data_IF_596234462950
#
_entry.id   IF_596234462950
#
_cell.length_a   1.000
_cell.length_b   1.000
_cell.length_c   1.000
_cell.angle_alpha   90.00
_cell.angle_beta   90.00
_cell.angle_gamma   90.00
#
_symmetry.space_group_name_H-M   'P 1'
#
loop_
_entity.id
_entity.type
_entity.pdbx_description
1 polymer ?
#
# COMPACT_ATOMS: atom_id res chain seq x y z
N UNK A 1 -18.46 3.99 -22.12
CA UNK A 1 -17.02 5.07 -22.18
C UNK A 1 -15.76 4.49 -22.89
N UNK A 2 -15.20 5.17 -23.35
CA UNK A 2 -13.73 4.46 -24.51
C UNK A 2 -12.81 4.24 -23.15
N UNK A 3 -11.79 3.56 -23.51
CA UNK A 3 -10.75 3.57 -21.97
C UNK A 3 -9.52 4.63 -23.05
N UNK A 4 -8.73 4.93 -21.78
CA UNK A 4 -8.45 6.14 -22.80
C UNK A 4 -6.62 5.61 -22.53
N UNK A 5 -5.63 5.90 -23.64
CA UNK A 5 -4.50 5.26 -23.75
C UNK A 5 -3.78 6.48 -23.16
N UNK A 6 -3.06 6.18 -22.25
CA UNK A 6 -1.84 7.71 -21.84
C UNK A 6 -0.75 7.78 -22.47
N UNK A 7 -0.03 8.76 -23.34
CA UNK A 7 1.07 9.22 -23.72
C UNK A 7 1.89 9.19 -22.84
N UNK A 8 3.07 8.82 -23.59
CA UNK A 8 4.59 8.68 -22.49
C UNK A 8 4.76 10.04 -22.69
N UNK A 9 4.58 11.27 -23.15
CA UNK A 9 5.36 12.83 -22.99
C UNK A 9 4.57 13.52 -21.84
N UNK A 10 3.55 13.02 -21.23
CA UNK A 10 2.12 13.44 -20.26
C UNK A 10 2.16 12.55 -19.17
N UNK A 11 1.99 13.25 -17.97
CA UNK A 11 1.83 12.14 -16.74
C UNK A 11 -0.27 12.43 -16.53
N UNK A 12 -0.61 13.32 -17.55
CA UNK A 12 -2.20 13.92 -17.14
C UNK A 12 -2.60 12.28 -17.16
N UNK A 13 -3.61 12.67 -16.45
CA UNK A 13 -4.84 10.97 -15.89
C UNK A 13 -6.31 11.98 -16.75
N UNK A 14 -6.99 10.98 -16.91
CA UNK A 14 -8.63 11.46 -16.81
C UNK A 14 -8.86 11.57 -16.06
N UNK A 15 -10.19 12.04 -15.74
CA UNK A 15 -10.72 12.30 -14.18
C UNK A 15 -10.92 10.31 -13.79
N UNK A 16 -10.53 10.33 -12.18
CA UNK A 16 -11.37 9.42 -11.88
C UNK A 16 -12.78 8.95 -12.22
N UNK A 17 -13.59 9.87 -11.96
CA UNK A 17 -15.02 9.76 -12.42
C UNK A 17 -15.62 9.31 -13.68
N UNK A 18 -14.62 9.21 -14.78
CA UNK A 18 -14.47 8.45 -15.80
C UNK A 18 -14.01 7.54 -15.98
N UNK A 19 -13.94 6.26 -14.56
CA UNK A 19 -13.42 4.95 -14.91
C UNK A 19 -14.42 4.05 -14.87
N UNK A 20 -14.21 2.86 -15.65
CA UNK A 20 -15.40 1.78 -16.08
C UNK A 20 -15.88 1.28 -15.23
N UNK A 21 -17.24 1.27 -15.29
CA UNK A 21 -18.19 0.21 -14.11
C UNK A 21 -17.47 -1.24 -14.38
N UNK A 22 -17.21 -1.68 -15.78
CA UNK A 22 -17.18 -2.88 -16.07
C UNK A 22 -15.84 -2.99 -17.03
N UNK A 23 -14.48 -3.96 -16.64
CA UNK A 23 -14.30 -4.15 -15.44
C UNK A 23 -14.20 -2.94 -14.47
N UNK A 24 -14.69 -3.17 -12.88
CA UNK A 24 -15.04 -2.26 -12.08
C UNK A 24 -13.71 -0.92 -11.79
N UNK A 25 -13.48 0.46 -12.07
CA UNK A 25 -12.25 1.03 -11.91
C UNK A 25 -11.51 1.02 -13.01
N UNK A 26 -11.11 0.33 -14.07
CA UNK A 26 -10.50 0.38 -15.32
C UNK A 26 -10.59 1.81 -15.74
N UNK A 27 -9.41 2.46 -15.88
CA UNK A 27 -9.74 4.06 -16.28
C UNK A 27 -8.48 4.33 -17.60
N UNK A 28 -7.82 3.82 -17.32
CA UNK A 28 -6.78 4.34 -19.11
C UNK A 28 -5.63 3.22 -18.78
N UNK A 29 -5.27 3.05 -20.03
CA UNK A 29 -4.50 2.10 -20.12
C UNK A 29 -2.64 2.70 -21.03
N UNK A 30 -1.41 2.02 -20.94
CA UNK A 30 -0.79 2.87 -21.47
C UNK A 30 0.60 4.03 -20.63
N UNK A 31 1.17 4.34 -20.82
CA UNK A 31 2.15 5.61 -20.28
C UNK A 31 3.14 4.67 -20.25
N UNK A 32 3.48 5.18 -18.47
CA UNK A 32 5.04 4.67 -18.20
C UNK A 32 4.83 4.12 -16.47
N UNK A 33 5.91 3.97 -15.72
CA UNK A 33 5.68 4.00 -13.99
C UNK A 33 6.89 4.71 -14.01
N UNK A 34 7.46 6.10 -14.60
CA UNK A 34 7.89 7.04 -13.72
C UNK A 34 7.77 7.60 -12.91
N UNK A 35 8.40 7.78 -11.62
CA UNK A 35 8.22 8.52 -10.20
C UNK A 35 7.30 9.83 -10.57
N UNK A 36 6.96 10.65 -11.36
CA UNK A 36 6.28 11.54 -11.93
C UNK A 36 5.00 11.28 -12.08
N UNK A 37 4.82 10.10 -13.04
CA UNK A 37 3.59 9.54 -13.14
C UNK A 37 2.93 8.88 -11.82
N UNK A 38 3.28 7.74 -11.29
CA UNK A 38 2.81 7.22 -10.08
C UNK A 38 2.58 8.47 -9.25
N UNK A 39 3.31 9.46 -8.94
CA UNK A 39 2.88 10.12 -7.84
C UNK A 39 1.79 11.33 -8.19
N UNK A 40 1.83 11.52 -9.45
CA UNK A 40 0.63 12.20 -9.92
C UNK A 40 -0.28 11.45 -10.13
N UNK A 41 -0.68 9.89 -10.38
CA UNK A 41 -1.51 8.96 -9.69
C UNK A 41 -2.10 8.92 -8.05
N UNK A 42 -1.47 8.19 -7.68
CA UNK A 42 -1.93 8.49 -6.60
C UNK A 42 -2.16 9.64 -5.79
N UNK A 43 -2.01 10.85 -6.11
CA UNK A 43 -2.65 11.78 -5.80
C UNK A 43 -4.09 12.08 -6.21
N UNK A 44 -4.19 11.34 -7.12
CA UNK A 44 -5.47 11.18 -7.86
C UNK A 44 -6.00 10.30 -7.46
N UNK A 45 -5.93 9.12 -6.67
CA UNK A 45 -6.57 8.22 -6.35
C UNK A 45 -6.54 7.18 -7.56
N UNK A 46 -5.47 6.91 -8.27
CA UNK A 46 -5.19 6.13 -9.38
C UNK A 46 -4.12 4.96 -8.66
N UNK A 47 -4.03 3.81 -8.97
CA UNK A 47 -3.17 3.28 -8.82
C UNK A 47 -2.95 2.08 -9.91
N UNK A 48 -1.47 1.89 -10.47
CA UNK A 48 -1.37 0.85 -11.56
C UNK A 48 -1.56 -1.09 -10.79
N UNK A 49 -2.17 -1.50 -11.95
CA UNK A 49 -2.27 -2.98 -11.61
C UNK A 49 -2.71 -3.92 -13.29
N UNK A 50 -1.87 -4.18 -13.23
CA UNK A 50 -1.60 -5.12 -14.50
C UNK A 50 -1.18 -6.86 -14.30
N UNK A 51 -1.56 -7.54 -14.96
CA UNK A 51 -0.61 -9.05 -15.14
C UNK A 51 0.61 -9.04 -16.10
N UNK A 52 1.80 -9.63 -15.79
CA UNK A 52 2.97 -10.02 -16.81
C UNK A 52 2.46 -10.24 -18.30
N UNK A 53 2.37 -9.39 -18.97
CA UNK A 53 2.33 -9.47 -20.83
C UNK A 53 1.19 -8.45 -21.03
N UNK A 54 0.74 -7.88 -20.12
CA UNK A 54 -0.72 -6.59 -20.17
C UNK A 54 0.44 -5.38 -20.30
N UNK A 55 -0.44 -4.47 -20.89
CA UNK A 55 0.22 -3.36 -21.26
C UNK A 55 -0.08 -2.41 -19.62
N UNK A 56 0.28 -1.35 -18.90
CA UNK A 56 0.00 -1.01 -18.11
C UNK A 56 -1.64 0.15 -17.89
N UNK A 57 -2.11 -0.87 -17.01
CA UNK A 57 -3.71 -0.77 -16.43
C UNK A 57 -3.36 -0.05 -15.19
N UNK A 58 -4.57 1.38 -15.31
CA UNK A 58 -4.81 2.24 -14.00
C UNK A 58 -6.19 2.30 -13.83
N UNK A 59 -6.15 2.02 -12.53
CA UNK A 59 -7.62 1.60 -12.09
C UNK A 59 -7.49 3.08 -11.13
N UNK A 60 -9.14 3.16 -10.73
CA UNK A 60 -9.54 3.82 -9.38
C UNK A 60 -11.12 3.38 -9.23
N UNK A 61 -11.15 2.21 -8.89
CA UNK A 61 -12.65 1.59 -8.43
C UNK A 61 -13.46 2.56 -7.60
N UNK A 62 -14.83 1.71 -7.70
CA UNK A 62 -16.07 2.65 -6.82
C UNK A 62 -17.00 1.02 -6.61
N UNK A 63 -17.00 0.60 -5.50
CA UNK A 63 -16.40 1.22 -3.97
C UNK A 63 -14.73 1.15 -4.19
N UNK A 64 -14.52 1.81 -3.50
CA UNK A 64 -13.26 2.16 -3.08
C UNK A 64 -13.03 1.46 -1.82
N UNK A 65 -11.78 0.63 -1.35
CA UNK A 65 -11.50 0.16 -0.21
C UNK A 65 -10.59 0.56 0.77
N UNK A 66 -11.09 0.56 2.44
CA UNK A 66 -10.00 1.84 3.18
C UNK A 66 -10.08 0.79 4.48
N UNK A 67 -9.52 1.31 4.87
CA UNK A 67 -9.43 0.99 6.53
C UNK A 67 -8.42 2.21 7.10
N UNK A 68 -9.72 2.27 7.94
CA UNK A 68 -9.02 3.30 9.50
C UNK A 68 -8.29 2.79 10.30
N UNK A 69 -6.99 3.09 10.27
CA UNK A 69 -5.91 2.25 11.34
C UNK A 69 -6.55 2.35 12.85
N UNK A 70 -7.75 3.38 13.28
CA UNK A 70 -8.11 3.25 14.47
C UNK A 70 -9.27 1.78 14.73
N UNK A 71 -10.14 1.34 13.65
CA UNK A 71 -11.05 0.17 13.12
C UNK A 71 -10.11 -1.22 12.99
N UNK A 72 -8.93 -1.05 13.05
CA UNK A 72 -8.29 -1.75 12.27
C UNK A 72 -8.34 -3.36 13.50
N UNK A 73 -9.23 -4.27 13.53
CA UNK A 73 -9.85 -5.36 13.45
C UNK A 73 -8.82 -6.45 13.73
N UNK A 74 -8.28 -6.74 15.23
CA UNK A 74 -7.44 -7.76 15.41
C UNK A 74 -8.20 -8.89 16.46
N UNK A 75 -7.71 -10.07 15.85
CA UNK A 75 -8.25 -11.23 16.95
C UNK A 75 -8.22 -11.07 18.31
N UNK A 76 -8.94 -12.40 19.22
CA UNK A 76 -7.87 -12.25 20.85
C UNK A 76 -7.03 -13.51 20.74
N UNK A 77 -6.73 -14.31 19.87
CA UNK A 77 -5.32 -15.21 19.32
C UNK A 77 -4.12 -14.21 19.12
N UNK A 78 -4.72 -13.17 17.75
CA UNK A 78 -3.47 -12.73 17.54
C UNK A 78 -2.81 -11.25 18.83
N UNK A 79 -3.61 -10.95 19.25
CA UNK A 79 -3.44 -9.95 20.46
C UNK A 79 -2.62 -10.80 21.60
N UNK A 80 -2.98 -11.97 21.75
CA UNK A 80 -2.00 -12.68 22.52
C UNK A 80 -0.96 -13.61 22.29
N UNK A 81 -0.86 -13.15 20.88
CA UNK A 81 0.57 -13.52 19.97
C UNK A 81 1.75 -12.35 20.21
N UNK A 82 1.25 -11.07 19.19
CA UNK A 82 1.63 -9.88 19.64
C UNK A 82 2.31 -9.71 21.11
N UNK A 83 1.70 -9.65 22.24
CA UNK A 83 2.09 -9.99 23.07
C UNK A 83 3.42 -10.52 23.66
N UNK A 84 4.05 -11.26 23.58
CA UNK A 84 5.49 -12.43 23.22
C UNK A 84 5.37 -12.54 22.07
N UNK A 85 4.86 -11.75 20.97
CA UNK A 85 6.08 -11.53 20.01
C UNK A 85 7.15 -11.99 19.44
N UNK A 86 7.74 -13.22 18.96
CA UNK A 86 9.16 -13.13 19.04
C UNK A 86 10.32 -12.39 17.78
N UNK A 87 8.97 -11.31 17.38
CA UNK A 87 9.47 -10.56 16.07
C UNK A 87 9.68 -9.28 16.29
N UNK A 88 10.79 -8.84 15.51
CA UNK A 88 11.19 -7.55 15.32
C UNK A 88 10.59 -6.86 14.50
N UNK A 89 10.16 -5.59 14.40
CA UNK A 89 9.59 -4.89 13.46
C UNK A 89 10.02 -3.55 13.11
N UNK A 90 10.61 -3.14 11.85
CA UNK A 90 11.59 -1.93 11.29
C UNK A 90 10.69 -1.38 10.24
N UNK A 91 10.75 0.06 9.80
CA UNK A 91 10.10 0.41 9.09
C UNK A 91 11.93 1.06 7.98
N UNK A 92 11.75 1.22 6.57
CA UNK A 92 12.77 1.75 5.48
C UNK A 92 14.09 0.72 5.53
N UNK A 93 14.21 -0.62 6.28
CA UNK A 93 15.59 -1.03 6.48
C UNK A 93 15.79 -1.90 5.30
N UNK A 94 14.65 -2.36 4.58
CA UNK A 94 14.79 -3.53 3.52
C UNK A 94 13.33 -3.43 2.48
N UNK A 95 13.23 -2.03 2.80
CA UNK A 95 12.64 -2.29 0.92
C UNK A 95 12.58 -3.16 -0.05
N UNK A 96 13.53 -3.03 -0.35
CA UNK A 96 13.81 -3.88 -1.35
C UNK A 96 13.26 -5.88 -1.19
N UNK A 97 13.93 -6.19 -0.47
CA UNK A 97 13.97 -7.78 0.04
C UNK A 97 11.86 -7.51 0.08
N UNK A 98 11.30 -6.37 0.94
CA UNK A 98 9.81 -6.55 1.07
C UNK A 98 9.08 -6.57 -0.44
N UNK A 99 9.37 -5.22 -1.85
CA UNK A 99 8.72 -5.90 -2.50
C UNK A 99 8.86 -6.69 -2.80
N UNK A 100 10.56 -7.78 -2.77
CA UNK A 100 10.69 -8.67 -4.00
C UNK A 100 10.05 -9.99 -2.90
N UNK A 101 9.48 -9.98 -1.46
CA UNK A 101 8.71 -10.90 -1.06
C UNK A 101 7.41 -11.22 -1.45
N UNK A 102 6.73 -9.52 -1.54
CA UNK A 102 5.55 -9.54 -2.77
C UNK A 102 5.60 -10.22 -3.82
N UNK A 103 6.62 -10.06 -4.49
CA UNK A 103 6.67 -10.99 -5.57
C UNK A 103 6.38 -11.99 -5.94
N UNK A 104 7.32 -13.06 -4.83
CA UNK A 104 7.66 -13.99 -4.82
C UNK A 104 6.73 -14.60 -4.27
N UNK A 105 5.83 -14.60 -3.27
CA UNK A 105 5.30 -15.36 -2.25
C UNK A 105 3.92 -15.43 -2.54
N UNK A 106 3.62 -15.73 -4.01
CA UNK A 106 2.09 -16.63 -4.49
C UNK A 106 2.06 -17.06 -5.45
N UNK A 107 1.10 -18.09 -5.01
CA UNK A 107 0.96 -19.50 -5.77
C UNK A 107 -0.01 -19.20 -7.50
N UNK A 108 -0.10 -18.44 -7.64
CA UNK A 108 -1.55 -17.78 -8.68
C UNK A 108 -0.07 -16.98 -9.42
N UNK A 109 0.61 -16.28 -9.10
CA UNK A 109 1.34 -15.57 -10.07
C UNK A 109 0.67 -14.14 -8.89
N UNK A 110 1.89 -13.31 -9.62
CA UNK A 110 1.62 -11.46 -9.43
C UNK A 110 1.74 -10.38 -9.90
N UNK A 111 1.02 -9.25 -9.73
CA UNK A 111 0.81 -8.24 -11.00
C UNK A 111 2.20 -7.40 -10.62
N UNK A 112 2.99 -7.87 -9.19
CA UNK A 112 4.71 -6.77 -8.85
C UNK A 112 5.51 -7.74 -10.16
N UNK A 113 5.83 -6.84 -11.07
CA UNK A 113 6.73 -7.20 -11.82
C UNK A 113 7.86 -6.73 -11.79
N UNK A 114 9.45 -7.26 -12.86
CA UNK A 114 10.50 -6.40 -12.48
C UNK A 114 10.12 -5.21 -12.66
N UNK A 115 9.52 -4.42 -13.77
CA UNK A 115 9.31 -2.97 -13.89
C UNK A 115 8.59 -2.65 -13.05
N UNK A 116 7.67 -3.20 -12.17
CA UNK A 116 6.88 -2.05 -10.87
C UNK A 116 8.17 -2.18 -10.00
N UNK A 117 8.84 -3.35 -9.49
CA UNK A 117 9.73 -3.88 -8.33
C UNK A 117 11.03 -2.21 -8.75
N UNK A 118 11.66 -2.01 -9.78
CA UNK A 118 12.34 -1.08 -10.13
C UNK A 118 11.77 0.49 -9.85
N UNK A 119 10.46 0.29 -10.35
CA UNK A 119 9.67 1.89 -10.40
C UNK A 119 9.27 1.96 -8.84
N UNK A 120 8.65 1.49 -8.02
CA UNK A 120 8.47 1.52 -6.59
C UNK A 120 10.18 1.48 -5.65
N UNK A 121 10.90 0.88 -5.88
CA UNK A 121 12.21 1.27 -5.72
C UNK A 121 12.80 3.19 -5.63
N UNK A 122 12.50 3.35 -6.95
CA UNK A 122 13.24 4.38 -7.14
C UNK A 122 11.75 5.33 -6.75
N UNK A 123 10.47 5.00 -6.08
CA UNK A 123 9.78 5.84 -5.24
C UNK A 123 10.43 5.91 -3.83
N UNK A 124 10.64 4.57 -3.30
CA UNK A 124 11.71 4.59 -1.96
C UNK A 124 13.06 5.44 -2.00
N UNK A 125 13.98 5.71 -2.80
CA UNK A 125 15.03 6.65 -3.23
C UNK A 125 14.43 7.78 -3.36
N UNK A 126 13.52 8.04 -3.46
CA UNK A 126 13.19 9.47 -3.48
C UNK A 126 12.27 10.10 -2.26
N UNK A 127 12.04 9.06 -1.26
CA UNK A 127 11.24 8.86 -0.02
C UNK A 127 9.75 8.90 0.10
N UNK A 128 9.04 8.48 -1.10
CA UNK A 128 7.96 8.44 -1.12
C UNK A 128 7.14 7.21 -0.62
N UNK A 129 7.74 5.87 -1.62
CA UNK A 129 7.70 4.66 -1.26
C UNK A 129 8.44 4.10 0.18
N UNK A 130 7.63 3.36 1.03
CA UNK A 130 7.98 2.94 2.47
C UNK A 130 7.42 1.46 2.34
N UNK A 131 8.74 0.67 3.31
CA UNK A 131 8.13 -0.61 3.97
C UNK A 131 8.09 -1.12 5.36
N UNK A 132 7.31 -1.57 5.73
CA UNK A 132 7.18 -2.14 7.00
C UNK A 132 7.97 -3.59 6.96
N UNK A 133 8.71 -3.88 7.77
CA UNK A 133 9.60 -5.59 7.67
C UNK A 133 9.54 -6.03 8.95
N UNK A 134 9.06 -7.48 9.30
CA UNK A 134 9.15 -8.60 10.27
C UNK A 134 9.82 -8.88 10.21
N UNK A 135 10.98 -9.10 11.15
CA UNK A 135 11.75 -9.91 11.48
C UNK A 135 11.95 -10.76 12.61
N UNK A 136 12.43 -12.31 11.94
CA UNK A 136 12.87 -12.87 13.60
C UNK A 136 14.31 -13.17 13.24
N UNK A 137 14.49 -13.04 14.56
CA UNK A 137 16.38 -12.84 14.74
C UNK A 137 16.75 -11.64 13.69
N UNK A 138 17.36 -12.49 12.48
CA UNK A 138 17.99 -11.61 11.40
C UNK A 138 17.29 -12.24 9.81
N UNK A 139 16.11 -12.80 10.01
CA UNK A 139 15.73 -13.93 8.66
C UNK A 139 14.00 -12.73 8.46
N UNK A 140 14.29 -12.31 7.12
CA UNK A 140 12.88 -11.32 7.36
C UNK A 140 11.68 -12.40 6.66
N UNK A 141 10.81 -12.58 7.41
CA UNK A 141 9.31 -13.39 7.69
C UNK A 141 8.10 -13.01 6.99
N UNK A 142 8.21 -11.60 7.02
CA UNK A 142 6.67 -11.14 6.37
C UNK A 142 7.34 -8.97 6.50
N UNK A 143 6.26 -8.54 6.18
CA UNK A 143 6.20 -7.54 5.63
C UNK A 143 5.19 -6.84 4.43
N UNK A 144 4.99 -5.43 4.60
CA UNK A 144 4.01 -4.77 3.88
C UNK A 144 4.70 -3.02 3.18
N UNK A 145 4.63 -3.11 1.75
CA UNK A 145 5.30 -1.67 1.10
C UNK A 145 3.74 -0.40 0.68
N UNK A 146 4.16 0.25 1.06
CA UNK A 146 3.31 1.08 0.08
C UNK A 146 3.32 2.93 -0.03
N UNK A 147 3.09 3.58 -0.51
CA UNK A 147 3.04 4.60 -0.94
C UNK A 147 2.44 6.60 -0.31
N UNK A 148 3.07 6.81 0.47
CA UNK A 148 2.50 8.00 1.81
C UNK A 148 1.99 9.17 0.53
N UNK A 149 0.85 9.65 1.16
CA UNK A 149 0.20 10.36 0.92
C UNK A 149 -0.17 11.46 1.67
N UNK A 150 0.55 12.34 2.77
CA UNK A 150 0.45 13.14 3.52
C UNK A 150 0.23 12.49 5.08
N UNK A 151 -1.24 12.55 5.52
CA UNK A 151 -1.62 11.62 6.48
C UNK A 151 -2.21 10.33 6.07
N UNK A 152 -2.24 10.28 4.76
CA UNK A 152 -2.78 8.82 4.34
C UNK A 152 -1.72 7.83 3.57
N UNK A 153 -1.95 6.51 3.78
CA UNK A 153 -1.15 5.90 3.41
C UNK A 153 -1.78 4.77 2.39
N UNK A 154 -1.03 4.78 0.84
CA UNK A 154 -1.38 3.71 -0.01
C UNK A 154 -0.89 1.74 -0.06
N UNK A 155 -1.77 1.53 0.65
CA UNK A 155 -1.47 0.12 1.09
C UNK A 155 -0.63 -0.82 -0.52
N UNK A 156 0.22 -0.89 -0.80
CA UNK A 156 -0.01 -1.96 -2.25
C UNK A 156 0.17 -3.25 -2.00
N UNK A 157 0.98 -3.75 -1.07
CA UNK A 157 1.26 -5.30 -1.30
C UNK A 157 1.70 -5.81 0.27
N UNK A 158 1.42 -7.14 0.54
CA UNK A 158 1.99 -7.82 1.96
C UNK A 158 2.65 -9.13 1.89
N UNK A 159 3.50 -9.59 2.54
CA UNK A 159 4.11 -11.06 2.17
C UNK A 159 3.80 -11.41 3.46
N UNK A 160 3.54 -12.80 4.00
CA UNK A 160 3.80 -13.53 5.43
C UNK A 160 4.57 -15.17 4.90
N UNK A 161 5.49 -15.14 5.77
CA UNK A 161 6.11 -16.49 5.64
C UNK A 161 6.41 -17.26 6.61
N UNK A 162 5.51 -16.71 7.91
CA UNK A 162 5.52 -17.34 9.14
C UNK A 162 4.23 -16.43 9.69
N UNK A 163 3.71 -17.44 10.64
CA UNK A 163 2.27 -16.79 11.84
C UNK A 163 2.00 -15.53 11.85
N UNK A 164 1.35 -15.13 11.72
CA UNK A 164 1.00 -13.57 11.82
C UNK A 164 1.92 -12.12 11.33
N UNK A 165 3.52 -13.02 10.76
CA UNK A 165 3.82 -11.84 10.39
C UNK A 165 3.27 -10.45 9.56
N UNK A 166 2.69 -11.04 8.52
CA UNK A 166 2.03 -9.49 7.66
C UNK A 166 1.15 -9.07 8.82
N UNK A 167 0.27 -9.67 9.79
CA UNK A 167 -0.72 -8.67 10.25
C UNK A 167 -0.04 -8.31 11.57
N UNK A 168 1.66 -8.75 12.41
CA UNK A 168 2.12 -7.78 13.67
C UNK A 168 2.78 -6.76 12.15
N UNK A 169 3.31 -6.96 10.93
CA UNK A 169 3.45 -5.17 10.51
C UNK A 169 2.54 -4.26 10.03
N UNK A 170 1.08 -4.92 9.87
CA UNK A 170 0.18 -3.67 9.69
C UNK A 170 -0.38 -3.34 11.33
N UNK A 171 -0.28 -4.42 12.21
CA UNK A 171 -0.61 -4.01 13.58
C UNK A 171 0.52 -2.83 14.22
N UNK A 172 1.47 -2.77 14.20
CA UNK A 172 2.51 -2.09 14.56
C UNK A 172 2.52 -0.74 13.79
N UNK A 173 2.19 -0.71 12.33
CA UNK A 173 2.46 0.30 11.28
C UNK A 173 1.12 1.22 11.93
N UNK A 174 -0.27 0.63 12.11
CA UNK A 174 -1.40 1.67 12.33
C UNK A 174 -1.06 1.87 13.25
N UNK A 175 -0.24 1.37 14.82
CA UNK A 175 0.02 2.10 16.20
C UNK A 175 0.78 3.14 16.44
N UNK A 176 1.64 2.80 15.07
CA UNK A 176 2.70 4.07 14.73
C UNK A 176 2.03 5.36 14.28
N UNK A 177 1.57 4.87 13.22
CA UNK A 177 0.82 5.49 12.52
C UNK A 177 -0.64 6.38 12.73
N UNK A 178 -1.01 6.00 13.67
CA UNK A 178 -2.13 6.94 14.13
C UNK A 178 -1.50 7.55 15.42
N UNK A 179 -0.71 7.13 16.04
CA UNK A 179 0.56 8.14 16.92
C UNK A 179 1.09 9.13 16.47
N UNK A 180 1.05 9.44 14.90
CA UNK A 180 2.08 10.60 14.43
C UNK A 180 1.21 11.53 13.62
N UNK A 181 -0.58 11.08 13.36
CA UNK A 181 -1.47 11.60 12.64
C UNK A 181 -2.13 11.16 11.52
N UNK A 182 -1.37 9.97 11.17
CA UNK A 182 -1.93 9.43 10.02
C UNK A 182 -3.71 8.93 10.69
N UNK A 183 -4.20 8.78 9.45
CA UNK A 183 -5.61 8.90 9.24
C UNK A 183 -6.25 7.64 8.63
N UNK A 184 -5.84 7.58 7.29
CA UNK A 184 -6.73 6.59 6.63
C UNK A 184 -5.53 5.71 5.71
N UNK A 185 -5.70 4.28 5.56
CA UNK A 185 -4.93 3.45 5.05
C UNK A 185 -5.70 3.37 3.48
N UNK A 186 -5.36 3.06 2.32
CA UNK A 186 -5.67 3.31 1.44
C UNK A 186 -5.63 1.53 0.92
N UNK A 187 -6.75 0.75 1.01
CA UNK A 187 -6.75 -0.88 0.46
C UNK A 187 -6.83 -1.10 -0.98
N UNK A 188 -7.21 -0.45 -1.83
CA UNK A 188 -7.58 -0.35 -3.45
C UNK A 188 -9.17 -1.05 -3.86
N UNK A 189 -8.87 -2.32 -3.70
CA UNK A 189 -9.84 -3.21 -3.51
C UNK A 189 -9.99 -4.20 -2.38
N UNK A 190 -11.51 -4.70 -1.98
CA UNK A 190 -11.62 -5.35 -1.16
C UNK A 190 -11.43 -6.73 -1.10
N UNK A 191 -11.05 -7.44 -0.32
CA UNK A 191 -10.54 -8.70 -0.41
C UNK A 191 -10.74 -9.31 1.06
N UNK A 192 -11.32 -10.98 1.23
CA UNK A 192 -11.35 -11.41 2.42
C UNK A 192 -10.71 -11.06 3.25
N UNK A 193 -9.32 -11.09 3.19
CA UNK A 193 -8.21 -10.61 4.39
C UNK A 193 -8.68 -9.50 4.88
N UNK A 194 -8.20 -8.68 3.66
CA UNK A 194 -8.39 -7.00 4.16
C UNK A 194 -9.63 -6.89 5.09
N UNK A 195 -11.11 -7.46 4.43
CA UNK A 195 -11.94 -7.29 5.09
C UNK A 195 -11.99 -7.43 6.90
N UNK A 196 -11.50 -9.27 6.82
CA UNK A 196 -11.47 -9.83 8.07
C UNK A 196 -10.13 -8.50 8.91
N UNK A 197 -9.91 -8.05 8.88
CA UNK A 197 -8.37 -6.83 9.46
C UNK A 197 -9.25 -5.59 9.29
N UNK A 198 -10.62 -5.30 9.06
CA UNK A 198 -11.32 -4.31 9.55
C UNK A 198 -11.87 -3.17 8.31
N UNK A 199 -11.16 -3.40 7.34
CA UNK A 199 -10.88 -3.08 6.19
C UNK A 199 -12.58 -2.66 5.44
N UNK A 200 -13.20 -1.78 4.87
CA UNK A 200 -14.53 -1.80 4.31
C UNK A 200 -14.48 -0.79 2.80
N UNK A 201 -15.35 -0.85 2.51
CA UNK A 201 -15.77 -0.18 1.22
C UNK A 201 -16.47 1.57 1.56
N UNK A 202 -16.13 2.41 1.01
CA UNK A 202 -16.71 3.57 0.65
C UNK A 202 -16.83 4.46 -0.97
N UNK A 203 -17.77 4.81 -0.95
CA UNK A 203 -17.97 5.20 -2.45
C UNK A 203 -16.44 6.16 -2.71
N UNK A 204 -16.38 6.14 -4.11
CA UNK A 204 -14.52 6.47 -4.48
C UNK A 204 -15.03 8.16 -4.56
N UNK A 205 -16.26 8.46 -5.11
CA UNK A 205 -16.36 10.20 -4.73
C UNK A 205 -15.63 10.46 -2.95
N UNK A 206 -16.33 10.05 -1.86
CA UNK A 206 -15.69 10.03 -0.44
C UNK A 206 -14.56 9.93 -0.36
N UNK A 207 -13.50 8.81 -1.07
CA UNK A 207 -11.93 8.25 -0.92
C UNK A 207 -11.55 9.28 -1.77
N UNK A 208 -12.01 10.35 -2.88
CA UNK A 208 -11.08 11.17 -3.62
C UNK A 208 -11.30 12.55 -2.71
N UNK A 209 -12.37 12.66 -2.05
CA UNK A 209 -12.33 14.15 -0.66
C UNK A 209 -11.45 13.62 0.53
N UNK A 210 -11.44 12.48 0.96
CA UNK A 210 -10.47 12.19 1.99
C UNK A 210 -9.09 12.63 1.77
N UNK A 211 -8.87 12.05 0.38
CA UNK A 211 -7.49 12.33 -0.44
C UNK A 211 -7.34 13.14 -0.34
N UNK A 212 -8.49 13.92 -1.69
CA UNK A 212 -7.85 15.70 -0.93
C UNK A 212 -7.28 16.40 0.19
N UNK A 213 -7.76 16.05 0.91
CA UNK A 213 -7.66 16.98 2.65
C UNK A 213 -6.15 16.11 2.77
N UNK A 214 -6.75 14.84 3.12
CA UNK A 214 -5.50 14.12 3.83
C UNK A 214 -3.90 14.35 3.15
N UNK A 215 -3.80 14.39 1.64
CA UNK A 215 -2.44 14.46 1.10
C UNK A 215 -1.59 15.70 1.21
N UNK A 216 -2.70 16.74 2.24
CA UNK A 216 -2.51 17.91 2.35
C UNK A 216 -1.52 18.29 4.03
N UNK A 217 -1.99 17.43 4.75
CA UNK A 217 -1.54 16.99 5.86
C UNK A 217 -0.03 16.43 5.80
N UNK A 218 0.74 16.43 7.12
CA UNK A 218 1.74 16.48 7.32
C UNK A 218 2.19 15.64 8.51
N UNK A 219 2.89 14.61 8.13
CA UNK A 219 3.84 13.48 9.59
C UNK A 219 4.51 14.24 9.85
N UNK A 220 5.08 14.57 11.09
CA UNK A 220 6.67 14.58 11.64
C UNK A 220 7.67 14.06 10.40
N UNK A 221 8.60 15.12 10.36
CA UNK A 221 9.74 14.91 9.26
C UNK A 221 10.30 13.86 9.14
N UNK A 222 10.69 13.21 10.55
CA UNK A 222 11.02 12.03 10.91
C UNK A 222 10.75 10.73 10.68
N UNK A 223 9.22 10.54 10.45
CA UNK A 223 8.71 9.79 10.99
C UNK A 223 8.58 8.69 9.54
N UNK A 224 9.08 8.80 7.99
CA UNK A 224 10.02 8.13 7.15
C UNK A 224 11.52 7.54 7.77
N UNK A 225 11.87 8.23 8.48
CA UNK A 225 13.23 7.58 8.70
C UNK A 225 13.57 6.34 9.33
N UNK A 226 13.98 5.58 8.57
CA UNK A 226 14.48 4.08 9.29
C UNK A 226 14.62 3.65 10.09
N UNK A 227 13.59 3.11 11.46
CA UNK A 227 14.19 3.08 12.70
C UNK A 227 13.19 1.63 12.74
N UNK A 228 13.45 0.87 14.32
CA UNK A 228 12.44 -0.17 14.58
C UNK A 228 11.37 0.43 15.53
N UNK A 229 10.64 0.20 15.12
CA UNK A 229 9.14 0.14 15.47
C UNK A 229 8.83 -0.62 16.79
N UNK A 230 9.16 -1.72 16.61
CA UNK A 230 8.65 -2.68 17.60
C UNK A 230 9.89 -3.78 17.82
N UNK A 231 10.29 -4.02 19.15
CA UNK A 231 10.98 -5.54 19.40
C UNK A 231 10.70 -6.27 20.47
N UNK A 232 10.68 -7.79 20.53
CA UNK A 232 10.22 -8.37 21.51
C UNK A 232 10.52 -8.13 22.57
N UNK A 233 9.81 -8.05 23.81
CA UNK A 233 10.40 -8.12 25.57
C UNK A 233 11.22 -9.27 25.46
N UNK A 234 12.55 -8.74 25.96
CA UNK A 234 13.48 -9.71 26.99
C UNK A 234 12.88 -10.54 27.95
#
# INVERSE_FOLDING_TARGET
>A
MRLVQLSRHSIAFPSPEGALREPNGLLALGGDLSPARLLMAYQRGIFPWFSPGDPILWWSPDPRAVLWPESLHISRSMKRFHKRSPYRVTMNYAFGQVIEGCASDREEGTWITRGVVEAYHRLHELGHAHSIEVWREDELVGGMYGVAQGTLFCGESMFSRMENASKTALLVFCEEFIGHGGKLIDCQVLNDHTASLGACEIPRRDYLNYLNQMRLGRLPNNFWVPRCLFSPQE
#
